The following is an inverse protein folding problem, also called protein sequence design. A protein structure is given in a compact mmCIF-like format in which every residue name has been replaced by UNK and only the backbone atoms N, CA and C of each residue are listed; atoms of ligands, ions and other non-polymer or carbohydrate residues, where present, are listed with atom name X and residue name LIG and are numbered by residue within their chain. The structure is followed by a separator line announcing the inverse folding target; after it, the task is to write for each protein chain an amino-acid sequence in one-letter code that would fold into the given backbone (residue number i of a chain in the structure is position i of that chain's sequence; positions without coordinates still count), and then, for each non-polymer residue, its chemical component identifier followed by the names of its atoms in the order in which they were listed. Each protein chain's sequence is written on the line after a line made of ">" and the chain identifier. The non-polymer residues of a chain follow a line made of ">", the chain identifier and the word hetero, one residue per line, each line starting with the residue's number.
data_IF_999424956066
#
_entry.id   IF_999424956066
#
_cell.length_a   1.000
_cell.length_b   1.000
_cell.length_c   1.000
_cell.angle_alpha   90.00
_cell.angle_beta   90.00
_cell.angle_gamma   90.00
#
_symmetry.space_group_name_H-M   'P 1'
#
loop_
_entity.id
_entity.type
_entity.pdbx_description
1 polymer ?
#
# COMPACT_ATOMS: atom_id res chain seq x y z
N UNK A 1 -5.11 10.02 15.99
CA UNK A 1 -4.34 11.01 15.13
C UNK A 1 -5.74 11.76 14.67
N UNK A 2 -5.23 13.04 13.88
CA UNK A 2 -5.70 13.79 13.01
C UNK A 2 -4.81 14.26 12.27
N UNK A 3 -5.07 13.83 10.70
CA UNK A 3 -4.32 14.38 9.35
C UNK A 3 -5.14 15.26 8.66
N UNK A 4 -4.99 16.83 8.22
CA UNK A 4 -5.40 17.96 7.67
C UNK A 4 -4.20 17.47 6.70
N UNK A 5 -4.35 17.51 5.18
CA UNK A 5 -3.50 17.66 4.43
C UNK A 5 -4.26 18.87 3.30
N UNK A 6 -4.01 19.85 2.98
CA UNK A 6 -4.20 21.13 2.35
C UNK A 6 -4.37 20.91 0.54
N UNK A 7 -5.25 21.16 -0.28
CA UNK A 7 -4.89 21.32 -1.51
C UNK A 7 -3.41 21.64 -1.83
N UNK A 8 -3.14 21.08 -3.25
CA UNK A 8 -1.94 21.30 -3.79
C UNK A 8 -2.04 22.59 -4.10
N UNK A 9 -0.86 23.99 -3.83
CA UNK A 9 -0.78 25.08 -4.36
C UNK A 9 -1.08 25.29 -5.81
N UNK A 10 -2.05 25.82 -6.64
CA UNK A 10 -2.40 26.42 -8.03
C UNK A 10 -1.11 28.08 -7.53
N UNK A 11 -0.38 27.77 -8.91
CA UNK A 11 0.17 28.90 -9.56
C UNK A 11 -0.71 29.77 -9.85
N UNK A 12 -0.98 31.35 -8.94
CA UNK A 12 -1.10 31.80 -9.58
C UNK A 12 -0.48 32.87 -10.16
N UNK A 13 -0.96 34.57 -11.20
CA UNK A 13 -0.17 35.28 -11.34
C UNK A 13 0.48 36.10 -10.99
N UNK A 14 0.13 36.19 -9.58
CA UNK A 14 0.69 37.24 -8.45
C UNK A 14 1.71 36.16 -7.77
N UNK A 15 2.08 34.99 -7.89
CA UNK A 15 2.79 34.12 -7.49
C UNK A 15 3.99 34.14 -7.77
N UNK A 16 3.47 34.48 -9.41
CA UNK A 16 5.23 34.45 -10.30
C UNK A 16 5.67 36.21 -9.35
N UNK A 17 5.07 37.03 -9.76
CA UNK A 17 5.83 38.55 -8.95
C UNK A 17 5.95 38.27 -7.82
N UNK A 18 5.46 37.06 -6.81
CA UNK A 18 6.15 37.09 -5.53
C UNK A 18 7.25 36.81 -5.57
N UNK A 19 7.33 35.74 -6.18
CA UNK A 19 8.99 34.80 -6.60
C UNK A 19 9.72 35.64 -7.22
N UNK A 20 9.83 36.36 -8.08
CA UNK A 20 10.64 37.63 -8.61
C UNK A 20 11.37 38.10 -7.79
N UNK A 21 10.36 38.84 -6.76
CA UNK A 21 11.11 39.60 -6.23
C UNK A 21 11.45 39.49 -4.53
N UNK A 22 10.57 38.31 -4.08
CA UNK A 22 10.69 37.60 -2.98
C UNK A 22 11.17 36.18 -2.56
N UNK A 23 11.46 35.45 -3.39
CA UNK A 23 11.89 34.10 -3.72
C UNK A 23 10.29 33.25 -2.56
N UNK A 24 9.41 33.65 -3.07
CA UNK A 24 8.01 33.10 -2.38
C UNK A 24 7.98 32.17 -3.35
N UNK A 25 7.41 30.54 -2.19
CA UNK A 25 7.13 29.60 -3.11
C UNK A 25 5.84 29.19 -2.33
N UNK A 26 4.58 29.32 -3.17
CA UNK A 26 3.36 28.54 -2.43
C UNK A 26 3.25 27.18 -2.19
N UNK A 27 3.26 26.95 -0.95
CA UNK A 27 3.84 25.74 -0.45
C UNK A 27 1.96 24.69 0.46
N UNK A 28 2.36 23.70 0.28
CA UNK A 28 0.82 23.01 0.66
C UNK A 28 1.26 22.69 1.85
N UNK A 29 0.09 23.18 2.41
CA UNK A 29 -0.43 23.77 4.48
C UNK A 29 -0.63 21.85 5.01
N UNK A 30 0.12 21.37 5.23
CA UNK A 30 0.31 20.14 6.07
C UNK A 30 -0.36 20.41 7.77
N UNK A 31 -1.32 19.99 8.70
CA UNK A 31 -1.41 19.88 10.03
C UNK A 31 -2.19 18.54 10.23
N UNK A 32 -0.60 18.24 11.00
CA UNK A 32 -0.66 16.46 11.92
C UNK A 32 -1.02 16.60 13.40
N UNK A 33 -1.97 16.32 14.08
CA UNK A 33 -1.72 15.89 15.22
C UNK A 33 -1.65 14.66 15.51
N UNK A 34 -0.82 13.85 16.33
CA UNK A 34 -0.38 12.53 16.67
C UNK A 34 -0.70 13.05 18.17
N UNK A 35 -1.29 11.75 18.77
CA UNK A 35 -1.78 11.36 20.30
C UNK A 35 -1.04 10.27 20.74
N UNK A 36 -0.64 10.48 21.99
CA UNK A 36 0.09 9.22 22.52
C UNK A 36 -0.05 7.57 21.95
N UNK A 37 -0.91 7.33 21.80
CA UNK A 37 -1.35 5.97 21.46
C UNK A 37 -1.67 5.67 19.73
N UNK A 38 -0.89 7.20 19.01
CA UNK A 38 -1.19 6.51 17.56
C UNK A 38 0.25 6.24 17.64
N UNK A 39 1.41 5.88 17.85
CA UNK A 39 2.62 5.56 17.79
C UNK A 39 2.88 3.88 18.35
N UNK A 40 1.54 3.16 18.79
CA UNK A 40 1.98 2.18 19.27
C UNK A 40 2.17 1.20 18.27
N UNK A 41 1.03 1.60 17.60
CA UNK A 41 0.68 0.26 15.86
C UNK A 41 0.73 1.55 14.93
N UNK A 42 1.52 1.70 14.83
CA UNK A 42 1.89 3.22 13.71
C UNK A 42 1.64 2.53 12.45
N UNK A 43 1.73 1.17 12.15
CA UNK A 43 1.18 0.74 10.43
C UNK A 43 -0.28 0.56 11.00
N UNK A 44 -1.54 0.49 11.14
CA UNK A 44 -2.52 0.98 11.28
C UNK A 44 -3.00 1.80 11.42
N UNK A 45 -2.24 3.07 12.40
CA UNK A 45 -2.29 4.04 12.07
C UNK A 45 -1.61 4.98 10.57
N UNK A 46 -1.06 4.60 10.16
CA UNK A 46 -0.86 5.07 8.60
C UNK A 46 -1.51 4.73 7.58
N UNK A 47 -2.11 2.74 8.17
CA UNK A 47 -2.77 2.39 6.95
C UNK A 47 -3.70 3.21 6.29
N UNK A 48 -4.76 3.78 6.88
CA UNK A 48 -6.09 4.45 5.98
C UNK A 48 -5.64 6.06 5.35
N UNK A 49 -4.23 6.55 6.01
CA UNK A 49 -3.92 7.12 4.87
C UNK A 49 -3.16 6.94 3.78
N UNK A 50 -2.84 5.91 3.64
CA UNK A 50 -1.70 4.99 2.68
C UNK A 50 -2.43 4.60 1.41
N UNK A 51 -3.30 3.84 2.29
CA UNK A 51 -4.24 3.01 1.17
C UNK A 51 -5.08 3.94 0.35
N UNK A 52 -6.11 5.07 0.26
CA UNK A 52 -6.76 5.43 -0.17
C UNK A 52 -5.80 6.24 -1.43
N UNK A 53 -4.11 6.79 -1.26
CA UNK A 53 -3.11 7.08 -2.07
C UNK A 53 -2.65 6.38 -2.44
N UNK A 54 -2.83 4.73 -2.80
CA UNK A 54 -1.97 3.87 -3.61
C UNK A 54 -3.15 3.60 -4.08
N UNK A 55 -4.55 3.87 -4.13
CA UNK A 55 -5.70 3.57 -4.95
C UNK A 55 -5.68 4.65 -6.00
N UNK A 56 -5.59 5.87 -5.17
CA UNK A 56 -5.51 6.84 -5.97
C UNK A 56 -4.11 6.98 -7.45
N UNK A 57 -3.42 6.49 -6.63
CA UNK A 57 -2.05 6.59 -7.72
C UNK A 57 -2.30 5.25 -9.18
N UNK A 58 -2.74 4.43 -8.30
CA UNK A 58 -2.85 3.26 -9.23
C UNK A 58 -3.94 3.75 -10.45
N UNK A 59 -5.27 4.29 -9.85
CA UNK A 59 -6.11 5.03 -11.10
C UNK A 59 -5.35 6.12 -12.32
N UNK A 60 -4.49 6.98 -10.96
CA UNK A 60 -4.58 8.03 -11.98
C UNK A 60 -2.54 8.18 -12.33
N UNK A 61 -2.23 7.17 -12.04
CA UNK A 61 -0.97 7.18 -12.70
C UNK A 61 -0.41 7.03 -14.87
N UNK A 62 0.40 7.66 -15.01
CA UNK A 62 0.14 7.91 -16.11
C UNK A 62 1.73 7.11 -16.83
N UNK A 63 2.74 6.28 -15.85
CA UNK A 63 3.74 6.22 -16.17
C UNK A 63 3.87 4.94 -15.28
N UNK A 64 4.78 3.77 -15.45
CA UNK A 64 5.52 2.74 -14.50
C UNK A 64 6.73 2.72 -14.40
N UNK A 65 7.45 2.43 -13.08
CA UNK A 65 8.68 2.50 -12.62
C UNK A 65 9.21 1.48 -13.04
N UNK A 66 10.58 0.88 -13.14
CA UNK A 66 10.96 -0.20 -13.07
C UNK A 66 10.57 -1.15 -12.11
N UNK A 67 10.47 -2.43 -12.51
CA UNK A 67 9.75 -3.29 -11.16
C UNK A 67 10.79 -4.38 -11.54
N UNK A 68 11.53 -5.28 -10.56
CA UNK A 68 12.04 -5.95 -10.54
C UNK A 68 11.56 -7.56 -10.72
N UNK A 69 11.88 -8.22 -11.85
CA UNK A 69 11.48 -9.54 -11.69
C UNK A 69 11.21 -10.41 -10.17
N UNK A 70 12.01 -10.45 -9.58
CA UNK A 70 12.16 -11.27 -8.57
C UNK A 70 10.55 -10.59 -7.47
N UNK A 71 10.07 -9.78 -7.69
CA UNK A 71 9.05 -8.76 -7.05
C UNK A 71 7.41 -9.76 -7.59
N UNK A 72 7.63 -9.77 -8.72
CA UNK A 72 6.75 -10.45 -9.70
C UNK A 72 6.83 -11.63 -9.96
N UNK A 73 5.45 -12.73 -10.36
CA UNK A 73 5.27 -13.70 -10.63
C UNK A 73 5.96 -13.93 -12.01
N UNK A 74 5.99 -15.40 -11.91
CA UNK A 74 7.12 -15.93 -13.23
C UNK A 74 6.84 -15.50 -14.64
N UNK A 75 5.05 -15.27 -15.28
CA UNK A 75 4.50 -14.92 -15.88
C UNK A 75 4.71 -13.67 -16.29
N UNK A 76 4.69 -12.60 -15.45
CA UNK A 76 5.23 -10.94 -15.76
C UNK A 76 6.85 -10.82 -15.74
N UNK A 77 7.23 -11.64 -15.68
CA UNK A 77 8.69 -11.41 -15.71
C UNK A 77 9.25 -11.20 -17.00
N UNK A 78 10.44 -9.83 -17.17
CA UNK A 78 11.22 -9.60 -18.13
C UNK A 78 11.16 -10.85 -19.53
N UNK A 79 12.05 -12.01 -18.41
CA UNK A 79 12.66 -13.29 -19.39
C UNK A 79 10.88 -13.78 -20.05
N UNK A 80 9.92 -14.00 -19.87
CA UNK A 80 9.02 -14.26 -20.28
C UNK A 80 7.98 -13.30 -21.25
N UNK A 81 8.64 -12.56 -21.42
CA UNK A 81 7.97 -11.24 -22.09
C UNK A 81 8.73 -11.62 -23.78
N UNK A 82 7.74 -11.43 -24.74
CA UNK A 82 7.45 -11.84 -26.26
C UNK A 82 9.21 -10.71 -26.40
N UNK A 83 9.83 -11.34 -27.20
CA UNK A 83 10.64 -10.44 -28.30
C UNK A 83 10.37 -8.78 -28.00
N UNK A 84 11.29 -7.88 -27.87
CA UNK A 84 10.65 -6.11 -27.82
C UNK A 84 11.12 -5.97 -29.73
N UNK A 85 10.16 -5.23 -29.88
CA UNK A 85 10.04 -4.79 -31.66
C UNK A 85 11.44 -4.09 -31.86
N UNK A 86 11.49 -2.54 -30.61
CA UNK A 86 13.01 -1.80 -30.54
C UNK A 86 13.66 -2.08 -29.27
N UNK A 87 15.05 -2.21 -29.30
CA UNK A 87 15.89 -2.29 -28.36
C UNK A 87 15.39 -1.34 -27.19
N UNK A 88 14.85 0.03 -27.45
CA UNK A 88 14.97 1.10 -26.64
C UNK A 88 13.69 0.99 -25.66
N UNK A 89 12.54 0.16 -26.45
CA UNK A 89 11.23 0.44 -25.71
C UNK A 89 11.09 -0.63 -24.57
N UNK A 90 10.40 -0.34 -23.68
CA UNK A 90 9.86 -1.18 -22.60
C UNK A 90 9.50 -2.73 -23.10
N UNK A 91 9.44 -4.15 -22.43
CA UNK A 91 8.84 -4.73 -22.77
C UNK A 91 7.53 -5.38 -22.31
N UNK A 92 6.72 -5.59 -23.24
CA UNK A 92 5.30 -6.03 -23.38
C UNK A 92 4.79 -5.93 -22.14
N UNK A 93 5.42 -6.29 -20.93
CA UNK A 93 5.07 -6.60 -19.18
C UNK A 93 5.30 -5.92 -18.29
N UNK A 94 5.75 -4.42 -18.80
CA UNK A 94 6.53 -3.38 -18.09
C UNK A 94 5.39 -2.58 -17.30
N UNK A 95 3.99 -2.15 -17.40
CA UNK A 95 3.07 -1.72 -17.34
C UNK A 95 2.23 -2.60 -16.14
N UNK A 96 2.29 -4.20 -16.48
CA UNK A 96 1.32 -4.92 -16.16
C UNK A 96 2.37 -5.58 -14.68
N UNK A 97 3.32 -5.45 -15.13
CA UNK A 97 3.99 -5.61 -13.41
C UNK A 97 4.05 -4.75 -12.46
N UNK A 98 4.05 -4.07 -12.64
CA UNK A 98 3.96 -2.55 -11.89
C UNK A 98 2.63 -2.60 -11.67
N UNK A 99 1.36 -2.88 -12.02
CA UNK A 99 -0.23 -2.86 -11.71
C UNK A 99 -0.36 -4.38 -10.83
N UNK A 100 0.43 -5.17 -10.76
CA UNK A 100 0.53 -5.83 -10.21
C UNK A 100 1.00 -5.65 -8.64
N UNK A 101 2.31 -5.22 -8.35
CA UNK A 101 3.09 -4.57 -7.22
C UNK A 101 2.38 -3.61 -6.77
N UNK A 102 1.80 -2.75 -7.63
CA UNK A 102 0.70 -1.69 -6.55
C UNK A 102 -0.77 -2.47 -6.07
N UNK A 103 -1.04 -3.71 -7.02
CA UNK A 103 -2.34 -4.40 -6.44
C UNK A 103 -1.63 -5.19 -5.39
N UNK A 104 -0.73 -6.01 -4.86
CA UNK A 104 -0.23 -6.52 -3.51
C UNK A 104 0.11 -5.49 -2.47
N UNK A 105 0.46 -3.59 -2.64
CA UNK A 105 0.71 -3.49 -2.08
C UNK A 105 -0.77 -3.18 -1.63
N UNK A 106 -2.00 -2.97 -2.42
CA UNK A 106 -2.89 -2.56 -1.79
C UNK A 106 -3.57 -3.12 -1.13
N UNK A 107 -3.99 -4.48 -1.57
CA UNK A 107 -4.26 -5.47 -0.87
C UNK A 107 -3.78 -5.92 0.71
N UNK A 108 -2.66 -5.66 0.79
CA UNK A 108 -2.00 -6.01 2.10
C UNK A 108 -2.51 -4.73 3.21
N UNK A 109 -2.89 -3.56 2.52
CA UNK A 109 -2.80 -2.36 3.57
C UNK A 109 -4.75 -2.94 3.53
N UNK A 110 -5.34 -3.13 2.77
CA UNK A 110 -6.66 -3.63 2.94
C UNK A 110 -6.59 -4.66 3.84
N UNK A 111 -6.14 -5.62 4.31
CA UNK A 111 -6.09 -6.86 5.14
C UNK A 111 -5.64 -6.30 6.52
N UNK A 112 -4.53 -5.51 6.55
CA UNK A 112 -4.39 -4.60 7.49
C UNK A 112 -5.38 -3.60 8.29
N UNK A 113 -5.92 -2.59 7.67
CA UNK A 113 -7.61 -2.41 7.77
C UNK A 113 -8.71 -3.09 8.46
N UNK A 114 -8.45 -4.84 8.02
CA UNK A 114 -9.23 -5.60 8.35
C UNK A 114 -9.12 -6.07 9.50
N UNK A 115 -9.61 -5.54 10.74
CA UNK A 115 -8.94 -6.48 12.36
C UNK A 115 -9.31 -7.60 12.12
N UNK A 116 -10.31 -8.29 11.51
CA UNK A 116 -10.30 -9.62 11.67
C UNK A 116 -10.24 -10.54 10.56
N UNK A 117 -9.18 -10.29 10.17
CA UNK A 117 -8.93 -11.35 9.12
C UNK A 117 -8.18 -13.04 9.33
N UNK A 118 -7.65 -12.61 10.80
CA UNK A 118 -7.37 -13.62 11.53
C UNK A 118 -8.60 -14.95 11.79
N UNK A 119 -9.64 -14.14 11.79
CA UNK A 119 -11.10 -15.25 11.72
C UNK A 119 -11.35 -15.82 10.86
N UNK A 120 -10.66 -15.88 9.69
CA UNK A 120 -11.05 -16.63 8.63
C UNK A 120 -10.54 -17.94 8.46
N UNK A 121 -9.41 -17.98 9.96
CA UNK A 121 -8.43 -19.43 9.43
C UNK A 121 -8.88 -19.88 11.01
N UNK A 122 -9.95 -19.67 11.60
CA UNK A 122 -10.09 -20.36 12.94
C UNK A 122 -11.64 -20.36 13.15
N UNK A 123 -12.28 -21.29 13.83
CA UNK A 123 -13.59 -21.04 14.38
C UNK A 123 -13.39 -21.53 16.22
N UNK A 124 -14.23 -20.88 16.76
CA UNK A 124 -14.41 -21.26 18.69
C UNK A 124 -15.83 -21.66 18.56
N UNK A 125 -16.03 -22.37 19.19
CA UNK A 125 -17.19 -22.50 20.01
C UNK A 125 -17.61 -22.59 21.54
N UNK A 126 -18.43 -21.89 21.77
CA UNK A 126 -18.60 -21.71 23.31
C UNK A 126 -18.90 -22.75 24.17
N UNK A 127 -17.83 -23.25 25.41
CA UNK A 127 -17.72 -24.23 26.16
C UNK A 127 -17.16 -24.02 27.56
N UNK A 128 -18.26 -24.03 28.63
CA UNK A 128 -18.53 -23.81 29.35
C UNK A 128 -17.25 -23.98 30.55
N UNK A 129 -16.52 -25.27 30.15
CA UNK A 129 -15.63 -25.96 30.89
C UNK A 129 -14.21 -25.48 30.92
N UNK A 130 -13.89 -25.02 29.21
CA UNK A 130 -13.02 -24.34 28.83
C UNK A 130 -12.31 -23.43 29.79
N UNK A 131 -11.08 -23.13 29.67
CA UNK A 131 -10.23 -21.75 30.46
C UNK A 131 -10.81 -20.61 30.21
N UNK A 132 -11.27 -20.65 29.13
CA UNK A 132 -11.77 -18.95 28.72
C UNK A 132 -13.31 -19.26 27.85
N UNK A 133 -14.02 -19.95 28.42
CA UNK A 133 -15.54 -20.26 27.80
C UNK A 133 -15.71 -20.55 26.42
N UNK A 134 -14.34 -20.89 25.63
CA UNK A 134 -14.23 -21.37 24.10
C UNK A 134 -13.27 -22.51 23.87
N UNK A 135 -13.56 -23.38 22.66
CA UNK A 135 -12.93 -23.83 22.60
C UNK A 135 -12.60 -24.11 20.98
N UNK A 136 -11.34 -24.01 20.78
CA UNK A 136 -11.03 -23.87 19.46
C UNK A 136 -11.36 -25.35 18.73
N UNK A 137 -12.72 -25.38 17.43
CA UNK A 137 -12.97 -26.90 17.20
C UNK A 137 -11.93 -26.56 15.08
N UNK A 138 -11.55 -25.61 14.74
CA UNK A 138 -11.08 -25.80 13.48
C UNK A 138 -10.48 -24.42 13.70
N UNK A 139 -8.77 -25.14 12.44
CA UNK A 139 -7.86 -23.82 12.39
C UNK A 139 -7.50 -24.29 11.08
N UNK A 140 -7.08 -23.46 10.64
CA UNK A 140 -6.11 -23.42 8.67
C UNK A 140 -4.84 -22.55 9.17
N UNK A 141 -3.98 -23.31 9.87
CA UNK A 141 -2.55 -23.01 10.26
C UNK A 141 -1.39 -22.18 8.73
N UNK A 142 -2.00 -23.15 7.64
CA UNK A 142 -1.53 -22.89 6.49
C UNK A 142 -1.78 -21.80 5.31
N UNK A 143 -2.91 -21.39 5.60
CA UNK A 143 -3.97 -20.74 4.93
C UNK A 143 -3.57 -19.47 5.66
N UNK A 144 -3.46 -19.29 6.96
CA UNK A 144 -3.43 -18.27 7.81
C UNK A 144 -1.87 -17.51 7.73
N UNK A 145 -0.91 -18.72 7.56
CA UNK A 145 0.55 -18.44 7.66
C UNK A 145 0.48 -17.94 6.19
N UNK A 146 0.00 -18.23 4.78
CA UNK A 146 0.28 -17.93 3.74
C UNK A 146 -0.69 -16.51 3.55
N UNK A 147 -1.46 -16.29 3.80
CA UNK A 147 -2.21 -15.17 4.02
C UNK A 147 -1.06 -13.54 4.86
N UNK A 148 -0.59 -13.96 5.94
CA UNK A 148 0.74 -13.34 6.62
C UNK A 148 1.50 -13.03 5.69
N UNK A 149 1.97 -14.28 4.90
CA UNK A 149 3.18 -13.88 4.12
C UNK A 149 3.23 -12.85 3.01
N UNK A 150 1.72 -13.29 2.26
CA UNK A 150 1.35 -12.09 1.43
C UNK A 150 1.18 -10.93 2.02
N UNK A 151 0.86 -10.85 2.97
CA UNK A 151 0.61 -9.27 3.68
C UNK A 151 1.65 -8.53 3.66
N UNK A 152 2.67 -9.21 4.45
CA UNK A 152 3.97 -8.92 4.73
C UNK A 152 5.01 -8.80 3.35
N UNK A 153 4.62 -9.70 1.92
CA UNK A 153 5.28 -8.75 1.13
C UNK A 153 4.73 -7.68 0.64
N UNK A 154 3.66 -7.20 0.97
CA UNK A 154 2.89 -5.85 0.37
C UNK A 154 3.58 -5.27 0.83
N UNK A 155 4.01 -4.98 2.03
CA UNK A 155 4.35 -4.01 3.08
C UNK A 155 5.98 -4.31 2.72
N UNK A 156 6.73 -5.12 2.19
CA UNK A 156 8.23 -5.40 1.78
C UNK A 156 7.91 -4.26 0.28
N UNK A 157 6.70 -4.46 -0.69
CA UNK A 157 7.06 -4.32 -2.13
C UNK A 157 6.61 -2.56 -1.74
N UNK A 158 6.14 -2.06 -0.82
CA UNK A 158 5.65 -0.82 -0.36
C UNK A 158 6.76 -0.22 0.13
N UNK A 159 7.65 -0.55 1.18
CA UNK A 159 8.74 -0.07 1.40
C UNK A 159 9.91 -0.57 0.34
N UNK A 160 9.97 -1.12 -0.50
CA UNK A 160 11.05 -0.90 -1.83
C UNK A 160 10.44 -0.19 -2.58
N UNK A 161 9.70 0.34 -2.89
CA UNK A 161 9.18 1.58 -4.09
C UNK A 161 8.88 2.37 -3.47
N UNK A 162 8.60 3.21 -2.19
CA UNK A 162 8.38 3.85 -1.78
C UNK A 162 8.67 4.35 -0.36
#
# INVERSE_FOLDING_TARGET
>A
MKVKIGSYPNWRFYHHWLYDWFGYTPKQKTKIRIDRYDTWSMDHTLAPIILPMLKQLKETKHGSPWTDDEDVPEELRSTSAPPKENEYDTDKYHHDRWDWVMGEMIWAFEQKLRDSWEKDYYKYEDDPEATFGMKLIWEDREGRRAHQARMSNGFRLFGKYY
#
